data_IF_917369278451
#
_entry.id   IF_917369278451
#
_cell.length_a   1.000
_cell.length_b   1.000
_cell.length_c   1.000
_cell.angle_alpha   90.00
_cell.angle_beta   90.00
_cell.angle_gamma   90.00
#
_symmetry.space_group_name_H-M   'P 1'
#
loop_
_entity.id
_entity.type
_entity.pdbx_description
1 polymer ?
#
# COMPACT_ATOMS: atom_id res chain seq x y z
N UNK A 1 -28.82 -47.38 -14.12
CA UNK A 1 -27.63 -47.00 -13.53
C UNK A 1 -27.27 -46.27 -14.17
N UNK A 2 -26.54 -44.81 -13.31
CA UNK A 2 -25.92 -43.60 -13.56
C UNK A 2 -26.40 -42.87 -14.79
N UNK A 3 -27.07 -41.58 -14.55
CA UNK A 3 -26.53 -40.56 -13.56
C UNK A 3 -26.14 -39.58 -14.64
N UNK A 4 -26.78 -38.30 -14.30
CA UNK A 4 -27.06 -37.16 -14.99
C UNK A 4 -25.91 -36.24 -14.95
N UNK A 5 -24.63 -36.23 -15.87
CA UNK A 5 -23.53 -34.99 -15.45
C UNK A 5 -24.23 -33.93 -15.48
N UNK A 6 -24.60 -33.44 -14.24
CA UNK A 6 -24.93 -32.00 -13.85
C UNK A 6 -23.49 -31.07 -13.99
N UNK A 7 -23.81 -30.26 -15.05
CA UNK A 7 -22.71 -29.36 -15.42
C UNK A 7 -22.53 -28.40 -14.02
N UNK A 8 -21.31 -28.39 -13.33
CA UNK A 8 -21.00 -27.40 -12.14
C UNK A 8 -20.57 -26.09 -12.93
N UNK A 9 -21.57 -25.51 -12.99
CA UNK A 9 -21.55 -23.50 -13.25
C UNK A 9 -21.49 -23.52 -12.07
N UNK A 10 -20.03 -23.49 -11.38
CA UNK A 10 -19.87 -22.46 -10.49
C UNK A 10 -19.55 -20.92 -10.92
N UNK A 11 -20.44 -19.95 -10.69
CA UNK A 11 -20.50 -18.99 -10.91
C UNK A 11 -19.15 -18.46 -10.62
N UNK A 12 -18.33 -18.61 -11.24
CA UNK A 12 -16.68 -17.31 -10.93
C UNK A 12 -17.36 -16.47 -10.25
N UNK A 13 -17.47 -16.58 -9.11
CA UNK A 13 -17.64 -15.17 -8.25
C UNK A 13 -17.12 -13.90 -8.86
N UNK A 14 -17.49 -13.06 -9.34
CA UNK A 14 -16.39 -12.28 -9.95
C UNK A 14 -15.87 -11.44 -8.81
N UNK A 15 -14.13 -11.83 -9.60
CA UNK A 15 -13.43 -11.22 -8.31
C UNK A 15 -13.49 -9.73 -8.58
N UNK A 16 -13.90 -9.10 -7.66
CA UNK A 16 -14.25 -8.10 -6.95
C UNK A 16 -12.58 -7.26 -7.39
N UNK A 17 -12.52 -6.61 -8.26
CA UNK A 17 -11.16 -5.73 -8.37
C UNK A 17 -10.65 -5.55 -6.61
N UNK A 18 -9.77 -6.02 -6.28
CA UNK A 18 -8.96 -6.15 -5.57
C UNK A 18 -8.68 -4.87 -5.37
N UNK A 19 -9.79 -4.18 -4.63
CA UNK A 19 -9.56 -2.42 -4.14
C UNK A 19 -8.70 -2.65 -3.04
N UNK A 20 -6.80 -2.87 -3.84
CA UNK A 20 -6.16 -2.47 -2.18
C UNK A 20 -6.30 -1.61 -1.60
N UNK A 21 -6.92 -1.87 -0.23
CA UNK A 21 -7.26 -0.91 0.92
C UNK A 21 -5.89 -0.50 1.41
N UNK A 22 -5.97 0.90 1.75
CA UNK A 22 -5.32 1.38 2.57
C UNK A 22 -4.40 1.77 2.38
N UNK A 23 -4.53 3.37 1.60
CA UNK A 23 -4.08 4.17 1.61
C UNK A 23 -4.19 4.46 3.07
N UNK A 24 -3.35 4.39 4.18
CA UNK A 24 -3.45 5.00 5.31
C UNK A 24 -4.02 6.39 5.70
N UNK A 25 -5.19 6.29 5.54
CA UNK A 25 -6.03 7.33 6.54
C UNK A 25 -4.74 8.18 7.40
N UNK A 26 -4.90 9.74 7.42
CA UNK A 26 -4.00 10.78 8.28
C UNK A 26 -4.28 10.86 9.39
N UNK A 27 -5.46 10.81 10.01
CA UNK A 27 -5.71 10.28 11.39
C UNK A 27 -5.31 8.78 11.88
N UNK A 28 -4.83 7.98 11.04
CA UNK A 28 -4.08 6.60 11.52
C UNK A 28 -2.53 6.57 11.34
N UNK A 29 -2.60 7.69 10.94
CA UNK A 29 -0.88 7.49 11.13
C UNK A 29 -0.21 7.58 12.43
N UNK A 30 0.67 6.85 13.01
CA UNK A 30 1.64 6.82 14.34
C UNK A 30 2.94 6.82 13.78
N UNK A 31 3.05 7.89 14.86
CA UNK A 31 4.91 7.64 15.29
C UNK A 31 5.14 6.47 15.41
N UNK A 32 6.69 6.04 15.52
CA UNK A 32 7.24 5.05 14.89
C UNK A 32 6.50 3.75 14.01
N UNK A 33 5.36 3.93 13.28
CA UNK A 33 4.99 3.36 12.62
C UNK A 33 5.75 3.10 11.11
N UNK A 34 6.01 1.50 10.71
CA UNK A 34 6.50 1.27 9.36
C UNK A 34 6.02 1.44 8.36
N UNK A 35 5.89 1.78 6.96
CA UNK A 35 5.48 2.26 5.96
C UNK A 35 6.06 2.42 4.71
N UNK A 36 4.90 2.05 3.76
CA UNK A 36 5.37 1.55 2.42
C UNK A 36 5.16 3.27 1.76
N UNK A 37 6.30 4.01 1.37
CA UNK A 37 5.54 5.69 0.52
C UNK A 37 5.92 5.18 -0.82
N UNK A 38 5.06 5.11 -1.36
CA UNK A 38 5.26 4.98 -3.24
C UNK A 38 5.01 6.23 -3.46
N UNK A 39 5.74 6.86 -4.25
CA UNK A 39 5.57 8.28 -5.35
C UNK A 39 5.28 7.97 -6.89
N UNK A 40 4.41 8.09 -7.55
CA UNK A 40 4.72 8.77 -9.02
C UNK A 40 4.70 9.77 -9.92
N UNK A 41 6.09 9.58 -10.09
CA UNK A 41 6.79 10.92 -11.10
C UNK A 41 6.80 10.35 -12.79
N UNK A 42 5.70 11.20 -13.43
CA UNK A 42 6.55 10.70 -14.37
C UNK A 42 6.54 9.77 -15.37
N UNK A 43 5.44 8.53 -15.11
CA UNK A 43 5.93 7.51 -15.70
C UNK A 43 7.01 6.77 -14.69
N UNK A 44 6.99 6.87 -13.65
CA UNK A 44 7.94 5.58 -13.02
C UNK A 44 7.54 5.71 -10.97
N UNK A 45 7.33 4.68 -10.72
CA UNK A 45 6.99 4.72 -9.50
C UNK A 45 8.32 4.46 -8.35
N UNK A 46 8.38 5.48 -7.75
CA UNK A 46 9.61 5.11 -6.90
C UNK A 46 8.87 4.96 -5.45
N UNK A 47 9.29 3.21 -4.48
CA UNK A 47 8.75 3.18 -3.81
C UNK A 47 10.13 3.16 -2.12
N UNK A 48 9.51 3.87 -0.93
CA UNK A 48 10.39 3.52 0.08
C UNK A 48 9.67 3.10 0.82
N UNK A 49 10.54 2.60 1.57
CA UNK A 49 10.72 1.64 3.00
C UNK A 49 11.21 2.34 4.41
N UNK A 50 10.26 2.87 5.30
CA UNK A 50 10.47 3.11 6.53
C UNK A 50 9.91 3.64 7.94
N UNK A 51 10.42 4.47 8.71
CA UNK A 51 9.43 4.68 9.77
C UNK A 51 9.22 5.42 9.88
N UNK A 52 7.52 6.03 10.53
CA UNK A 52 7.70 7.82 10.38
C UNK A 52 8.32 7.83 12.05
N UNK A 53 8.86 9.06 11.86
CA UNK A 53 9.81 9.66 12.43
C UNK A 53 9.07 10.75 12.93
N UNK A 54 8.09 12.09 12.40
CA UNK A 54 7.22 12.86 12.32
C UNK A 54 6.12 13.19 11.57
N UNK A 55 4.86 12.97 12.02
CA UNK A 55 3.89 13.68 10.82
C UNK A 55 3.24 14.84 11.09
N UNK A 56 2.85 15.38 10.61
CA UNK A 56 1.65 16.77 10.60
C UNK A 56 0.84 16.45 9.62
N UNK A 57 0.00 17.65 9.45
CA UNK A 57 -1.15 17.86 8.42
C UNK A 57 -0.53 17.74 7.01
N UNK A 58 0.49 18.20 6.88
CA UNK A 58 0.17 18.16 5.59
C UNK A 58 1.39 17.19 4.27
N UNK A 59 2.69 17.07 5.48
CA UNK A 59 3.81 15.95 5.78
C UNK A 59 3.90 15.04 6.81
N UNK A 60 4.74 14.00 6.13
CA UNK A 60 5.33 13.28 7.02
C UNK A 60 6.85 12.92 6.23
N UNK A 61 7.35 12.76 7.42
CA UNK A 61 9.04 12.50 7.19
C UNK A 61 9.13 10.99 8.25
N UNK A 62 10.19 10.07 7.01
CA UNK A 62 10.14 8.60 7.13
C UNK A 62 11.67 9.15 7.72
N UNK A 63 12.44 7.45 8.00
CA UNK A 63 13.12 7.29 8.22
C UNK A 63 13.65 6.27 7.06
N UNK A 64 14.20 5.92 6.07
CA UNK A 64 14.44 5.06 4.94
C UNK A 64 15.27 4.18 6.06
N UNK A 65 14.85 2.15 5.64
CA UNK A 65 15.25 1.49 6.05
C UNK A 65 16.65 1.01 5.17
N UNK A 66 16.74 1.38 4.07
CA UNK A 66 17.69 0.77 3.48
C UNK A 66 18.98 1.14 3.76
N UNK A 67 18.64 2.87 3.97
CA UNK A 67 19.96 3.20 4.53
C UNK A 67 19.15 4.40 5.46
N UNK A 68 19.60 3.88 6.98
CA UNK A 68 19.46 4.15 7.97
C UNK A 68 19.76 5.15 8.82
N UNK A 69 20.27 6.22 8.17
CA UNK A 69 20.66 7.46 7.84
C UNK A 69 19.93 8.25 7.41
N UNK A 70 19.13 8.04 6.38
CA UNK A 70 18.83 9.38 5.58
C UNK A 70 17.03 9.10 5.89
N UNK A 71 16.98 10.58 5.78
CA UNK A 71 15.89 10.89 5.95
C UNK A 71 14.67 11.50 5.21
N UNK A 72 13.46 11.06 4.78
CA UNK A 72 12.63 11.88 3.58
C UNK A 72 11.37 12.57 4.03
N UNK A 73 10.95 13.70 3.46
CA UNK A 73 9.35 14.01 3.61
C UNK A 73 9.10 14.05 2.63
N UNK A 74 7.81 14.04 2.61
CA UNK A 74 6.61 13.45 1.92
C UNK A 74 5.48 14.27 2.22
N UNK A 75 4.89 14.50 1.01
CA UNK A 75 3.39 15.31 1.44
C UNK A 75 2.32 14.55 1.09
N UNK A 76 1.27 14.58 1.91
CA UNK A 76 0.44 13.31 1.84
C UNK A 76 -0.91 13.71 1.31
N UNK A 77 -0.78 15.29 0.92
CA UNK A 77 -2.02 15.79 0.08
C UNK A 77 -1.66 15.80 -1.30
N UNK A 78 -0.94 15.53 -1.66
CA UNK A 78 -0.04 14.86 -2.84
C UNK A 78 -1.06 13.87 -3.71
N UNK A 79 -1.59 13.84 -4.78
CA UNK A 79 -2.15 12.87 -5.45
C UNK A 79 -1.28 11.61 -6.49
N UNK A 80 -0.19 12.02 -6.28
CA UNK A 80 1.32 11.66 -6.43
C UNK A 80 1.97 10.28 -5.29
N UNK A 81 1.11 11.02 -3.97
CA UNK A 81 1.77 10.04 -2.93
C UNK A 81 1.00 8.83 -2.48
N UNK A 82 1.39 7.63 -1.98
CA UNK A 82 0.38 6.63 -1.37
C UNK A 82 0.91 6.01 -0.78
N UNK A 83 0.13 6.02 0.36
CA UNK A 83 0.82 5.76 2.01
C UNK A 83 0.12 4.19 2.09
N UNK A 84 1.09 2.99 2.59
CA UNK A 84 0.65 2.09 2.67
C UNK A 84 1.14 1.79 4.43
N UNK A 85 0.48 0.32 4.87
CA UNK A 85 1.02 0.04 5.99
C UNK A 85 1.79 -1.28 5.29
N UNK A 86 3.62 -1.23 5.45
CA UNK A 86 4.06 -2.64 5.71
C UNK A 86 3.68 -3.89 5.52
N UNK A 87 2.65 -4.16 6.67
CA UNK A 87 2.18 -5.07 6.69
C UNK A 87 0.72 -5.62 5.01
N UNK A 88 0.33 -4.09 4.93
CA UNK A 88 -0.48 -4.18 3.57
C UNK A 88 0.27 -4.37 2.53
N UNK A 89 1.14 -4.03 2.33
CA UNK A 89 2.07 -3.74 1.35
C UNK A 89 2.81 -4.75 0.43
N UNK A 90 2.89 -5.90 1.65
CA UNK A 90 3.49 -7.34 1.51
C UNK A 90 2.26 -8.18 1.11
N UNK A 91 0.85 -7.86 1.20
CA UNK A 91 0.11 -9.19 0.55
C UNK A 91 0.13 -8.05 -0.56
N UNK A 92 0.18 -6.87 -1.13
CA UNK A 92 -0.05 -6.40 -2.34
C UNK A 92 0.92 -6.74 -3.57
N UNK A 93 2.39 -7.18 -2.91
CA UNK A 93 3.63 -7.23 -3.51
C UNK A 93 3.59 -8.95 -4.09
N UNK A 94 2.70 -9.65 -3.36
CA UNK A 94 2.56 -10.93 -4.04
C UNK A 94 1.98 -11.22 -5.17
N UNK A 95 1.05 -9.85 -5.11
CA UNK A 95 -0.22 -10.03 -6.61
C UNK A 95 -0.24 -8.98 -8.15
N UNK A 96 1.20 -8.22 -7.64
CA UNK A 96 1.72 -7.47 -8.56
C UNK A 96 2.50 -8.51 -9.46
#
# INVERSE_FOLDING_TARGET
>A
MAGRLANVNQPQQPRSPFVFPAHIPRDKLRLGQRVVVAVSQANNLQIFFGTILACNDRRIMIKEDVNSVKTRKFAIKSTKIQLFAEEDWQVAAFHL
#
